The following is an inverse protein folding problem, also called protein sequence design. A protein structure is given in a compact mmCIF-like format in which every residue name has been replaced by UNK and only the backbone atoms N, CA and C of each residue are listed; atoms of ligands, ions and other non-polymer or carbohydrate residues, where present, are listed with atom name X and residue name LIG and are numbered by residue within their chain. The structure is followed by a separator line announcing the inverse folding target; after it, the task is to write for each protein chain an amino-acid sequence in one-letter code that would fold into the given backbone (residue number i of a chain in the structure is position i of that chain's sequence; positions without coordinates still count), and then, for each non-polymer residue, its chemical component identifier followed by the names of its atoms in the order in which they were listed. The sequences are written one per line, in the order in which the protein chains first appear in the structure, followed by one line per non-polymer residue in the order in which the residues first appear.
data_IF_426609865258
#
_entry.id   IF_426609865258
#
_cell.length_a   1.000
_cell.length_b   1.000
_cell.length_c   1.000
_cell.angle_alpha   90.00
_cell.angle_beta   90.00
_cell.angle_gamma   90.00
#
_symmetry.space_group_name_H-M   'P 1'
#
loop_
_entity.id
_entity.type
_entity.pdbx_description
1 polymer ?
#
# COMPACT_ATOMS: atom_id res chain seq x y z
N UNK A 1 16.32 -4.75 -1.99
CA UNK A 1 18.10 -4.81 -1.70
C UNK A 1 18.15 -4.04 -0.11
N UNK A 2 18.46 -4.36 0.70
CA UNK A 2 19.38 -3.88 1.64
C UNK A 2 19.72 -2.78 1.44
N UNK A 3 19.50 -2.13 1.36
CA UNK A 3 20.09 -0.06 1.14
C UNK A 3 19.93 0.81 2.46
N UNK A 4 21.00 1.32 2.74
CA UNK A 4 21.28 2.10 3.83
C UNK A 4 20.41 2.82 3.64
N UNK A 5 19.63 3.54 2.79
CA UNK A 5 18.92 4.44 2.50
C UNK A 5 17.77 4.50 3.37
N UNK A 6 17.09 5.03 4.12
CA UNK A 6 16.21 5.49 4.71
C UNK A 6 14.78 4.99 4.06
N UNK A 7 14.91 5.59 2.85
CA UNK A 7 13.48 5.32 1.99
C UNK A 7 13.19 4.22 1.28
N UNK A 8 15.04 3.15 1.52
CA UNK A 8 14.45 2.12 0.75
C UNK A 8 13.96 1.20 2.64
N UNK A 9 14.39 1.26 3.31
CA UNK A 9 13.61 0.58 4.30
C UNK A 9 11.73 0.77 4.80
N UNK A 10 11.66 1.42 3.75
CA UNK A 10 10.01 2.02 3.96
C UNK A 10 9.35 1.12 2.94
N UNK A 11 10.13 0.38 1.75
CA UNK A 11 9.76 -0.35 1.02
C UNK A 11 8.93 -1.83 1.70
N UNK A 12 7.45 -2.21 0.82
CA UNK A 12 6.50 -3.39 0.76
C UNK A 12 7.04 -4.21 1.64
N UNK A 13 7.96 -4.98 1.12
CA UNK A 13 8.58 -6.30 1.19
C UNK A 13 9.71 -6.20 2.17
N UNK A 14 10.22 -4.84 2.25
CA UNK A 14 11.09 -4.72 3.65
C UNK A 14 10.24 -4.83 5.24
N UNK A 15 9.11 -3.75 4.58
CA UNK A 15 7.31 -3.91 5.93
C UNK A 15 7.09 -5.55 6.25
N UNK A 16 6.89 -6.07 5.39
CA UNK A 16 6.27 -7.65 5.33
C UNK A 16 7.76 -8.26 6.00
N UNK A 17 9.01 -8.72 4.92
CA UNK A 17 10.45 -8.92 6.45
C UNK A 17 10.39 -9.02 7.78
N UNK A 18 10.34 -7.63 8.00
CA UNK A 18 10.72 -6.99 9.33
C UNK A 18 9.07 -7.27 9.95
N UNK A 19 8.24 -6.97 9.83
CA UNK A 19 7.22 -7.66 10.36
C UNK A 19 7.37 -9.42 10.70
N UNK A 20 7.54 -10.21 9.57
CA UNK A 20 7.43 -11.54 9.53
C UNK A 20 8.57 -11.91 10.34
N UNK A 21 9.88 -11.60 10.53
CA UNK A 21 10.70 -11.47 11.53
C UNK A 21 10.56 -11.59 13.35
N UNK A 22 9.60 -10.20 13.79
CA UNK A 22 9.07 -9.70 14.84
C UNK A 22 10.31 -8.84 15.22
N UNK A 23 11.39 -8.68 14.64
CA UNK A 23 12.43 -7.69 14.60
C UNK A 23 12.06 -6.42 14.70
N UNK A 24 11.87 -5.42 15.66
CA UNK A 24 11.91 -3.79 15.25
C UNK A 24 12.99 -3.43 15.32
N UNK A 25 14.74 -4.00 15.65
CA UNK A 25 15.95 -3.36 16.06
C UNK A 25 16.02 -3.24 14.19
N UNK A 26 15.55 -3.97 13.23
CA UNK A 26 16.13 -3.58 11.89
C UNK A 26 15.86 -2.21 11.13
N UNK A 27 14.85 -1.62 11.67
CA UNK A 27 14.12 -0.38 11.68
C UNK A 27 14.62 1.03 12.58
N UNK A 28 14.67 1.93 11.96
CA UNK A 28 15.27 3.24 12.84
C UNK A 28 14.23 3.58 13.45
N UNK A 29 15.34 3.96 14.80
CA UNK A 29 14.97 4.55 16.16
C UNK A 29 13.48 5.19 15.98
N UNK A 30 13.54 6.01 15.36
CA UNK A 30 12.65 7.29 15.19
C UNK A 30 11.84 7.02 14.59
N UNK A 31 11.55 5.99 13.90
CA UNK A 31 10.32 5.80 12.86
C UNK A 31 9.18 4.80 13.72
N UNK A 32 7.73 6.06 12.99
CA UNK A 32 6.55 5.57 13.76
C UNK A 32 6.22 4.12 13.35
N UNK A 33 7.11 3.16 12.39
CA UNK A 33 6.86 1.83 11.40
C UNK A 33 7.76 1.15 13.03
N UNK A 34 8.92 1.38 13.29
CA UNK A 34 9.48 0.55 14.08
C UNK A 34 8.52 0.81 16.00
N UNK A 35 7.70 2.20 16.36
CA UNK A 35 6.96 2.60 17.28
C UNK A 35 5.66 1.36 17.35
N UNK A 36 5.27 1.75 15.54
CA UNK A 36 4.17 0.55 15.88
C UNK A 36 4.18 -1.02 15.88
N UNK A 37 5.51 -1.93 14.91
CA UNK A 37 5.80 -2.76 15.67
C UNK A 37 6.63 -3.09 16.65
N UNK A 38 6.67 -2.56 17.73
CA UNK A 38 7.17 -2.41 19.13
C UNK A 38 5.61 -2.48 19.84
N UNK A 39 5.03 -1.59 19.75
CA UNK A 39 3.11 -1.75 20.54
C UNK A 39 2.57 -2.73 19.55
N UNK A 40 2.64 -3.52 18.37
CA UNK A 40 2.02 -4.38 18.16
C UNK A 40 2.33 -6.08 19.09
N UNK A 41 3.64 -6.02 19.16
CA UNK A 41 4.98 -7.22 19.62
C UNK A 41 4.25 -7.21 21.36
N UNK A 42 3.85 -5.99 21.61
CA UNK A 42 3.89 -5.69 23.11
C UNK A 42 1.92 -5.75 23.37
N UNK A 43 1.06 -5.95 22.39
CA UNK A 43 0.38 -6.61 22.85
C UNK A 43 -0.40 -7.78 22.50
N UNK A 44 -1.75 -8.42 23.59
CA UNK A 44 -1.78 -9.63 23.52
C UNK A 44 -3.06 -10.14 21.96
N UNK A 45 -2.60 -10.78 21.37
CA UNK A 45 -3.40 -11.19 19.96
C UNK A 45 -3.74 -12.19 20.12
N UNK A 46 -4.07 -13.27 21.05
CA UNK A 46 -4.39 -14.40 21.34
C UNK A 46 -6.09 -14.23 21.10
N UNK A 47 -6.86 -15.33 20.19
CA UNK A 47 -7.95 -15.45 19.09
C UNK A 47 -8.29 -14.52 18.57
N UNK A 48 -7.40 -13.39 18.35
CA UNK A 48 -7.84 -12.27 17.11
C UNK A 48 -7.04 -12.77 15.73
N UNK A 49 -8.11 -12.70 14.83
CA UNK A 49 -7.55 -12.34 13.49
C UNK A 49 -6.86 -11.79 12.62
N UNK A 50 -5.98 -11.81 11.97
CA UNK A 50 -5.29 -10.90 11.62
C UNK A 50 -5.64 -10.34 9.91
N UNK A 51 -5.69 -8.98 10.44
CA UNK A 51 -5.85 -8.31 9.05
C UNK A 51 -5.17 -7.24 8.15
N UNK A 52 -4.61 -7.86 7.53
CA UNK A 52 -3.74 -6.97 6.57
C UNK A 52 -4.42 -6.09 5.65
N UNK A 53 -4.28 -4.45 5.81
CA UNK A 53 -4.31 -3.46 4.19
C UNK A 53 -2.96 -3.41 4.46
N UNK A 54 -3.39 -3.05 2.71
CA UNK A 54 -2.29 -2.84 1.97
C UNK A 54 -2.67 -1.69 0.79
N UNK A 55 -1.71 -0.57 1.23
CA UNK A 55 -1.90 0.66 0.65
C UNK A 55 -0.61 1.69 0.27
N UNK A 56 0.20 1.09 -1.13
CA UNK A 56 1.07 1.43 -1.34
C UNK A 56 0.89 1.65 -2.94
N UNK A 57 1.86 2.65 -3.53
CA UNK A 57 2.17 2.92 -4.79
C UNK A 57 1.90 4.64 -5.33
N UNK A 58 2.05 5.67 -4.38
CA UNK A 58 1.75 6.72 -4.57
C UNK A 58 3.95 6.97 -4.41
N UNK A 59 4.47 6.56 -3.59
CA UNK A 59 6.03 6.51 -3.31
C UNK A 59 6.20 6.12 -4.52
N UNK A 60 5.98 5.13 -5.31
CA UNK A 60 6.49 4.00 -6.52
C UNK A 60 6.42 4.63 -7.76
N UNK A 61 5.00 5.64 -7.66
CA UNK A 61 4.77 6.78 -8.81
C UNK A 61 5.48 8.02 -8.84
N UNK A 62 5.64 8.38 -7.74
CA UNK A 62 6.59 9.66 -7.69
C UNK A 62 8.26 9.71 -7.92
N UNK A 63 8.52 8.49 -7.63
CA UNK A 63 9.64 7.77 -7.27
C UNK A 63 10.20 7.08 -8.81
N UNK A 64 9.00 7.25 -10.15
CA UNK A 64 9.53 6.45 -11.12
C UNK A 64 9.51 4.86 -11.77
N UNK A 65 9.50 4.16 -10.39
CA UNK A 65 9.50 2.71 -10.75
C UNK A 65 8.54 2.15 -11.44
N UNK A 66 9.09 0.88 -12.10
CA UNK A 66 8.22 0.22 -13.57
C UNK A 66 7.17 -0.12 -12.45
N UNK A 67 5.99 0.06 -13.13
CA UNK A 67 4.58 -0.72 -12.57
C UNK A 67 4.98 -2.21 -12.39
N UNK A 68 5.24 -2.97 -13.64
CA UNK A 68 5.18 -4.56 -13.32
C UNK A 68 6.53 -4.96 -14.51
N UNK A 69 7.20 -6.08 -14.64
CA UNK A 69 7.84 -6.95 -15.50
C UNK A 69 7.33 -8.43 -15.74
N UNK A 70 6.79 -8.29 -17.07
CA UNK A 70 6.19 -9.23 -17.30
C UNK A 70 7.29 -10.33 -17.65
N UNK A 71 8.60 -10.21 -17.56
CA UNK A 71 9.14 -11.55 -17.80
C UNK A 71 9.79 -12.06 -16.26
N UNK A 72 9.63 -11.08 -15.40
CA UNK A 72 10.01 -11.26 -13.77
C UNK A 72 8.55 -11.10 -13.23
N UNK A 73 7.52 -11.31 -12.96
CA UNK A 73 6.74 -11.22 -11.79
C UNK A 73 6.61 -10.90 -10.39
N UNK A 74 7.82 -10.97 -9.83
CA UNK A 74 8.26 -10.81 -8.67
C UNK A 74 9.47 -10.53 -8.44
N UNK A 75 9.86 -9.83 -9.52
CA UNK A 75 11.04 -8.54 -9.12
C UNK A 75 10.61 -7.52 -8.21
N UNK A 76 10.95 -7.16 -7.09
CA UNK A 76 10.73 -6.46 -6.30
C UNK A 76 11.51 -4.52 -6.18
N UNK A 77 12.00 -4.63 -7.14
CA UNK A 77 12.08 -3.69 -7.81
C UNK A 77 11.09 -3.03 -8.54
N UNK A 78 9.73 -3.65 -9.46
CA UNK A 78 8.56 -3.05 -9.79
C UNK A 78 7.30 -3.10 -8.42
N UNK A 79 6.59 -2.48 -8.73
CA UNK A 79 5.56 -2.13 -7.52
C UNK A 79 5.09 -3.63 -7.63
N UNK A 80 4.37 -4.23 -8.80
CA UNK A 80 3.87 -5.21 -8.85
C UNK A 80 4.25 -6.46 -8.57
N UNK A 81 5.61 -6.59 -8.62
CA UNK A 81 6.72 -7.65 -8.52
C UNK A 81 6.69 -7.41 -6.43
N UNK A 82 7.22 -6.47 -6.18
CA UNK A 82 7.14 -6.27 -4.95
C UNK A 82 5.69 -6.75 -3.98
N UNK A 83 4.45 -5.96 -4.82
CA UNK A 83 3.34 -6.26 -4.18
C UNK A 83 2.64 -8.18 -4.16
N UNK A 84 3.27 -8.84 -5.31
CA UNK A 84 3.05 -10.18 -4.94
C UNK A 84 4.24 -11.27 -4.19
N UNK A 85 5.19 -10.29 -3.93
CA UNK A 85 6.39 -11.06 -3.53
C UNK A 85 5.73 -10.67 -1.76
N UNK A 86 5.30 -9.41 -1.58
CA UNK A 86 5.05 -9.66 -0.38
C UNK A 86 3.48 -10.20 0.15
N UNK A 87 2.60 -10.27 -0.27
CA UNK A 87 1.23 -10.63 -0.14
C UNK A 87 1.73 -11.77 0.17
N UNK A 88 2.28 -13.36 -1.16
CA UNK A 88 2.42 -14.29 -1.08
C UNK A 88 3.86 -14.37 0.71
N UNK A 89 4.30 -14.07 0.88
CA UNK A 89 4.83 -14.12 2.49
C UNK A 89 4.02 -13.70 3.39
N UNK A 90 2.76 -13.04 3.40
CA UNK A 90 1.92 -13.10 4.45
C UNK A 90 1.09 -14.21 4.06
N UNK A 91 0.50 -14.65 2.80
CA UNK A 91 -0.28 -15.52 3.11
C UNK A 91 0.21 -17.15 3.60
N UNK A 92 1.89 -17.33 2.93
CA UNK A 92 2.34 -18.20 3.60
C UNK A 92 2.44 -18.31 5.22
N UNK A 93 2.86 -17.44 5.92
CA UNK A 93 2.99 -17.12 7.40
C UNK A 93 1.80 -16.88 8.13
N UNK A 94 0.39 -16.60 7.32
CA UNK A 94 -0.67 -16.50 8.18
C UNK A 94 -1.95 -16.67 7.04
N UNK A 95 -2.05 -18.03 7.06
CA UNK A 95 -2.76 -18.36 6.02
C UNK A 95 -4.45 -18.39 6.39
N UNK A 96 -4.63 -17.91 7.65
CA UNK A 96 -6.22 -17.51 8.17
C UNK A 96 -6.35 -16.16 8.25
N UNK A 97 -5.32 -15.26 7.85
CA UNK A 97 -5.20 -13.64 7.92
C UNK A 97 -6.52 -13.33 6.88
N UNK A 98 -7.22 -12.17 6.96
CA UNK A 98 -7.70 -11.15 5.97
C UNK A 98 -6.37 -10.62 5.26
N UNK A 99 -6.40 -10.05 4.10
CA UNK A 99 -5.32 -9.68 3.47
C UNK A 99 -6.42 -8.78 2.49
N UNK A 100 -6.29 -7.45 2.51
CA UNK A 100 -7.48 -6.11 1.88
C UNK A 100 -5.96 -5.68 1.06
N UNK A 101 -5.91 -5.16 -0.47
CA UNK A 101 -4.77 -4.27 -0.88
C UNK A 101 -6.39 -2.92 -1.70
N UNK A 102 -5.15 -2.26 -1.38
CA UNK A 102 -6.18 -1.17 -2.00
C UNK A 102 -5.46 -0.67 -2.87
N UNK A 103 -5.52 0.53 -3.56
CA UNK A 103 -5.36 1.32 -4.36
C UNK A 103 -4.52 2.27 -3.74
N UNK A 104 -3.34 3.09 -4.23
CA UNK A 104 -3.41 4.81 -4.69
C UNK A 104 -4.72 5.52 -4.82
N UNK A 105 -4.30 6.46 -3.52
CA UNK A 105 -5.93 6.90 -3.23
C UNK A 105 -5.73 8.47 -4.44
N UNK A 106 -6.77 9.20 -5.08
CA UNK A 106 -7.04 10.21 -5.68
C UNK A 106 -5.68 11.42 -5.27
N UNK A 107 -4.73 12.17 -6.27
CA UNK A 107 -4.64 13.06 -5.86
C UNK A 107 -4.51 14.27 -6.74
N UNK A 108 -4.46 15.68 -6.15
CA UNK A 108 -4.23 17.22 -7.20
C UNK A 108 -2.98 17.26 -7.65
N UNK A 109 -2.18 16.63 -7.52
CA UNK A 109 -0.57 16.74 -8.11
C UNK A 109 -0.36 16.57 -9.89
N UNK A 110 -1.06 17.40 -10.03
CA UNK A 110 -0.68 17.45 -11.82
C UNK A 110 -0.36 18.47 -12.28
N UNK A 111 0.83 18.57 -13.33
CA UNK A 111 1.20 19.37 -14.17
C UNK A 111 0.32 19.97 -15.41
N UNK A 112 -0.10 21.53 -15.59
CA UNK A 112 -1.06 21.93 -16.00
C UNK A 112 -2.13 21.13 -16.52
N UNK A 113 -2.81 20.50 -15.25
CA UNK A 113 -3.71 19.98 -15.43
C UNK A 113 -4.07 18.49 -15.91
N UNK A 114 -2.79 17.95 -16.44
CA UNK A 114 -2.60 16.47 -16.42
C UNK A 114 -1.68 15.92 -15.24
N UNK A 115 -1.89 14.61 -15.52
CA UNK A 115 -1.17 13.49 -14.83
C UNK A 115 0.02 13.59 -14.87
N UNK A 116 1.08 13.73 -13.59
CA UNK A 116 2.49 13.47 -14.11
C UNK A 116 2.66 12.24 -14.33
N UNK A 117 3.39 11.56 -15.13
CA UNK A 117 3.86 10.41 -15.39
C UNK A 117 5.35 10.49 -14.48
N UNK A 118 5.83 9.54 -13.96
CA UNK A 118 6.96 9.18 -13.04
C UNK A 118 8.04 8.99 -14.04
N UNK A 119 9.20 8.67 -13.55
CA UNK A 119 10.63 8.92 -14.95
C UNK A 119 10.41 7.87 -15.58
N UNK A 120 9.51 6.57 -15.29
CA UNK A 120 9.13 5.35 -16.04
C UNK A 120 8.02 5.55 -17.11
N UNK A 121 7.59 6.76 -16.95
CA UNK A 121 6.45 7.35 -17.85
C UNK A 121 5.33 6.61 -18.13
N UNK A 122 5.03 6.40 -16.62
CA UNK A 122 4.08 5.34 -16.18
C UNK A 122 2.93 6.59 -15.54
N UNK A 123 1.43 6.41 -15.71
CA UNK A 123 0.40 7.18 -15.21
C UNK A 123 0.01 7.06 -13.66
N UNK A 124 -0.29 7.23 -12.88
CA UNK A 124 -0.69 6.90 -11.54
C UNK A 124 -1.91 5.70 -11.61
N UNK A 125 -2.91 6.00 -12.57
CA UNK A 125 -3.75 5.15 -12.65
C UNK A 125 -3.37 3.94 -13.87
N UNK A 126 -2.14 3.55 -13.87
CA UNK A 126 -2.22 2.58 -14.21
C UNK A 126 -1.24 1.59 -12.93
N UNK A 127 -0.54 2.72 -11.82
CA UNK A 127 -0.43 1.52 -10.54
C UNK A 127 -1.34 1.00 -10.09
N UNK A 128 -2.40 1.86 -9.98
CA UNK A 128 -4.28 1.24 -9.59
C UNK A 128 -4.63 0.37 -10.67
N UNK A 129 -4.58 0.23 -11.62
CA UNK A 129 -4.69 -1.21 -12.24
C UNK A 129 -3.94 -2.43 -12.05
N UNK A 130 -2.34 -2.16 -11.75
CA UNK A 130 -1.78 -2.77 -11.40
C UNK A 130 -1.97 -3.24 -9.98
N UNK A 131 -2.25 -2.95 -9.12
CA UNK A 131 -2.94 -3.08 -8.29
C UNK A 131 -4.16 -4.01 -8.02
N UNK A 132 -4.99 -3.69 -8.90
CA UNK A 132 -6.13 -4.69 -9.34
C UNK A 132 -6.18 -6.00 -9.85
N UNK A 133 -4.88 -6.01 -10.95
CA UNK A 133 -4.65 -7.20 -11.69
C UNK A 133 -3.94 -8.31 -10.38
N UNK A 134 -3.28 -7.23 -9.58
CA UNK A 134 -2.45 -8.35 -8.45
C UNK A 134 -3.28 -8.77 -7.62
N UNK A 135 -4.15 -8.18 -7.11
CA UNK A 135 -5.32 -8.35 -6.33
C UNK A 135 -5.79 -9.85 -6.82
N UNK A 136 -6.44 -9.74 -8.01
CA UNK A 136 -6.87 -11.02 -8.87
C UNK A 136 -6.09 -11.97 -8.70
N UNK A 137 -4.44 -12.17 -9.58
CA UNK A 137 -3.85 -12.68 -9.50
C UNK A 137 -3.74 -13.67 -8.11
N UNK A 138 -3.65 -12.54 -6.80
CA UNK A 138 -3.10 -13.42 -5.43
C UNK A 138 -4.08 -13.73 -4.85
N UNK A 139 -5.53 -13.47 -5.14
CA UNK A 139 -6.99 -14.05 -4.55
C UNK A 139 -7.59 -13.07 -3.46
N UNK A 140 -6.91 -11.64 -3.23
CA UNK A 140 -7.34 -11.45 -2.11
C UNK A 140 -8.20 -10.29 -2.48
N UNK A 141 -8.86 -9.97 -1.80
CA UNK A 141 -9.88 -8.42 -2.10
C UNK A 141 -9.02 -7.10 -1.96
N UNK A 142 -9.94 -6.33 -3.26
CA UNK A 142 -9.33 -4.99 -3.51
C UNK A 142 -10.53 -3.96 -3.45
N UNK A 143 -9.66 -2.57 -2.56
CA UNK A 143 -10.54 -1.44 -3.02
C UNK A 143 -9.71 -0.66 -3.66
N UNK A 144 -10.59 -0.50 -5.12
CA UNK A 144 -10.23 1.11 -5.54
C UNK A 144 -10.10 2.08 -4.98
N UNK A 145 -9.19 2.82 -4.63
CA UNK A 145 -9.20 3.45 -3.77
C UNK A 145 -9.32 5.16 -4.57
N UNK A 146 -8.93 4.78 -5.26
CA UNK A 146 -8.59 6.39 -6.59
C UNK A 146 -10.29 6.51 -7.37
N UNK A 147 -10.73 5.62 -7.80
CA UNK A 147 -12.10 5.99 -8.69
C UNK A 147 -13.30 5.67 -7.52
N UNK A 148 -13.23 5.14 -6.06
CA UNK A 148 -14.76 4.91 -5.41
C UNK A 148 -14.36 5.57 -4.27
N UNK A 149 -13.13 6.25 -3.81
CA UNK A 149 -13.51 6.74 -2.59
C UNK A 149 -14.37 8.19 -2.30
N UNK A 150 -14.33 8.59 -3.88
CA UNK A 150 -15.56 9.82 -4.15
C UNK A 150 -14.47 11.56 -4.40
N UNK A 151 -13.45 10.96 -3.92
CA UNK A 151 -12.58 11.59 -3.80
C UNK A 151 -12.12 12.58 -5.31
N UNK A 152 -12.56 13.82 -5.42
CA UNK A 152 -12.15 14.55 -7.16
C UNK A 152 -11.52 15.61 -6.94
N UNK A 153 -11.56 16.33 -8.05
CA UNK A 153 -10.70 17.37 -8.68
C UNK A 153 -11.66 18.68 -7.84
N UNK A 154 -12.64 18.50 -7.98
CA UNK A 154 -14.08 19.78 -7.15
C UNK A 154 -14.08 19.56 -5.54
N UNK A 155 -13.90 18.42 -4.76
CA UNK A 155 -13.76 18.29 -3.71
C UNK A 155 -12.61 17.55 -2.88
N UNK A 156 -11.75 17.78 -3.72
CA UNK A 156 -10.11 17.44 -2.91
C UNK A 156 -9.69 17.93 -1.73
N UNK A 157 -10.01 19.53 -2.12
CA UNK A 157 -10.31 20.09 -0.68
C UNK A 157 -10.76 19.89 1.04
N UNK A 158 -11.57 19.02 0.56
CA UNK A 158 -12.49 18.55 1.72
C UNK A 158 -12.13 17.49 2.41
N UNK A 159 -11.06 16.64 1.15
CA UNK A 159 -10.69 15.31 1.90
C UNK A 159 -9.03 14.91 2.01
N UNK A 160 -8.26 15.96 1.21
CA UNK A 160 -7.18 15.79 1.40
C UNK A 160 -6.39 16.94 2.18
N UNK A 161 -5.86 16.68 2.97
CA UNK A 161 -4.40 17.35 3.43
C UNK A 161 -3.28 18.85 2.66
N UNK A 162 -3.18 18.16 1.82
CA UNK A 162 -2.33 18.57 0.81
C UNK A 162 -2.45 17.81 -0.57
N UNK A 163 -1.58 17.95 -1.37
CA UNK A 163 -2.22 17.63 -2.58
C UNK A 163 -2.21 16.06 -2.85
N UNK A 164 -1.60 15.36 -1.87
CA UNK A 164 -1.70 13.83 -2.08
C UNK A 164 -1.91 13.02 -0.54
N UNK A 165 -1.84 13.58 0.37
CA UNK A 165 -2.02 12.94 1.52
C UNK A 165 -3.63 13.48 2.28
N UNK A 166 -4.33 11.95 2.22
CA UNK A 166 -5.78 12.52 3.19
C UNK A 166 -5.66 13.18 4.58
N UNK A 167 -6.70 14.09 4.72
CA UNK A 167 -7.07 14.55 5.85
C UNK A 167 -7.93 13.76 7.12
N UNK A 168 -8.14 14.37 7.78
CA UNK A 168 -8.96 13.60 8.79
C UNK A 168 -10.42 12.65 8.25
N UNK A 169 -11.19 13.62 7.49
CA UNK A 169 -12.33 13.55 6.67
C UNK A 169 -11.84 12.54 5.70
N UNK A 170 -11.54 12.42 5.34
CA UNK A 170 -10.39 11.53 4.30
C UNK A 170 -9.97 10.33 4.38
N UNK A 171 -9.21 10.16 5.37
CA UNK A 171 -9.15 8.84 6.30
C UNK A 171 -10.24 8.26 7.05
N UNK A 172 -11.19 8.71 7.53
CA UNK A 172 -12.57 8.32 7.57
C UNK A 172 -13.32 7.15 6.96
N UNK A 173 -13.34 8.03 5.75
CA UNK A 173 -13.71 7.63 4.48
C UNK A 173 -13.20 6.62 3.98
N UNK A 174 -12.04 6.88 4.05
CA UNK A 174 -10.99 5.50 3.39
C UNK A 174 -11.34 4.34 4.70
N UNK A 175 -11.39 4.29 5.65
CA UNK A 175 -11.59 3.39 6.85
C UNK A 175 -12.86 2.90 6.57
N UNK A 176 -13.76 3.42 6.49
CA UNK A 176 -15.08 2.95 6.33
C UNK A 176 -15.66 1.86 5.19
N UNK A 177 -14.44 2.87 3.87
CA UNK A 177 -14.61 2.26 2.84
C UNK A 177 -14.28 0.73 3.02
N UNK A 178 -12.93 0.50 3.51
CA UNK A 178 -12.21 -0.42 3.85
C UNK A 178 -12.98 -1.70 4.47
N UNK A 179 -13.36 -1.44 5.58
CA UNK A 179 -14.42 -1.88 6.58
C UNK A 179 -15.80 -2.86 5.62
N UNK A 180 -16.86 -2.00 4.84
CA UNK A 180 -17.48 -1.98 3.66
C UNK A 180 -16.74 -3.02 2.58
N UNK A 181 -15.80 -3.38 2.65
CA UNK A 181 -15.27 -4.05 1.74
C UNK A 181 -15.00 -5.10 1.87
N UNK A 182 -14.13 -5.68 2.99
CA UNK A 182 -13.96 -6.98 4.04
C UNK A 182 -15.30 -7.63 4.46
N UNK A 183 -16.30 -6.87 4.58
CA UNK A 183 -17.79 -7.48 4.95
C UNK A 183 -17.94 -8.16 4.12
N UNK A 184 -18.12 -7.53 2.80
CA UNK A 184 -18.57 -8.36 1.37
C UNK A 184 -17.53 -9.52 0.78
N UNK A 185 -16.33 -9.43 1.68
CA UNK A 185 -15.56 -10.42 1.35
C UNK A 185 -15.92 -11.39 2.45
N UNK A 186 -16.56 -11.77 2.88
CA UNK A 186 -16.59 -13.17 3.74
C UNK A 186 -17.89 -14.30 3.21
#
# INVERSE_FOLDING_TARGET
PATDDPAAAMSFVIAVDTFLKQDPTVLREDTVYRTSLEAYLNDDHRGRRLCFVINYGLNDYFSGYAVDDPEDPYDTVTYCGALRTGIRSLQEAYPDALILLAAPNYITFFENGTELHGEAGSTLTAYVQGAADVADQMGVPFYDTYHRLGVTADNAADYLADAVHLNEEGRFLFGTALIATLDHSR
#
